data_IF_770882129880
#
_entry.id   IF_770882129880
#
_cell.length_a   1.000
_cell.length_b   1.000
_cell.length_c   1.000
_cell.angle_alpha   90.00
_cell.angle_beta   90.00
_cell.angle_gamma   90.00
#
_symmetry.space_group_name_H-M   'P 1'
#
loop_
_entity.id
_entity.type
_entity.pdbx_description
1 polymer ?
#
# COMPACT_ATOMS: atom_id res chain seq x y z
N UNK A 1 -10.63 -2.82 -26.44
CA UNK A 1 -11.83 -3.09 -25.53
C UNK A 1 -10.97 -3.83 -24.84
N UNK A 2 -10.10 -4.79 -24.92
CA UNK A 2 -9.05 -5.48 -23.69
C UNK A 2 -8.43 -4.72 -22.94
N UNK A 3 -7.78 -3.47 -23.46
CA UNK A 3 -7.47 -2.36 -22.31
C UNK A 3 -8.39 -1.88 -21.01
N UNK A 4 -10.01 -1.61 -21.38
CA UNK A 4 -10.62 -1.57 -20.51
C UNK A 4 -10.99 -2.22 -19.50
N UNK A 5 -11.20 -3.50 -19.98
CA UNK A 5 -11.39 -4.94 -19.28
C UNK A 5 -10.72 -4.66 -18.11
N UNK A 6 -9.44 -4.89 -18.33
CA UNK A 6 -8.20 -5.10 -17.64
C UNK A 6 -8.41 -3.91 -16.57
N UNK A 7 -8.61 -2.32 -16.56
CA UNK A 7 -8.33 -1.31 -15.98
C UNK A 7 -9.93 -1.64 -15.12
N UNK A 8 -10.49 -1.79 -15.38
CA UNK A 8 -12.15 -2.10 -14.91
C UNK A 8 -11.78 -2.92 -13.27
N UNK A 9 -11.48 -4.24 -13.63
CA UNK A 9 -10.37 -4.85 -12.96
C UNK A 9 -9.57 -4.78 -11.61
N UNK A 10 -8.73 -4.32 -12.31
CA UNK A 10 -8.02 -3.30 -11.56
C UNK A 10 -8.66 -1.93 -10.43
N UNK A 11 -9.37 -2.11 -10.85
CA UNK A 11 -10.45 -0.81 -10.28
C UNK A 11 -11.44 -1.48 -9.04
N UNK A 12 -12.34 -2.40 -9.66
CA UNK A 12 -12.95 -3.03 -8.50
C UNK A 12 -11.79 -3.92 -7.38
N UNK A 13 -10.90 -4.69 -7.76
CA UNK A 13 -9.99 -5.18 -7.21
C UNK A 13 -9.38 -4.32 -5.75
N UNK A 14 -9.36 -2.62 -6.36
CA UNK A 14 -8.59 -1.95 -5.43
C UNK A 14 -9.77 -1.48 -4.59
N UNK A 15 -11.09 -1.41 -4.98
CA UNK A 15 -12.39 -0.81 -4.46
C UNK A 15 -12.88 -2.04 -3.61
N UNK A 16 -12.31 -3.14 -3.81
CA UNK A 16 -12.51 -4.21 -2.79
C UNK A 16 -11.82 -4.38 -1.65
N UNK A 17 -10.29 -3.92 -1.75
CA UNK A 17 -9.37 -3.31 -0.78
C UNK A 17 -9.40 -2.97 0.19
N UNK A 18 -9.88 -1.40 -0.42
CA UNK A 18 -10.23 -0.27 0.59
C UNK A 18 -11.41 -0.33 1.63
N UNK A 19 -12.70 -1.50 0.41
CA UNK A 19 -13.99 -1.48 1.55
C UNK A 19 -13.67 -2.69 2.95
N UNK A 20 -12.61 -3.26 2.06
CA UNK A 20 -12.33 -4.16 3.27
C UNK A 20 -11.49 -3.52 4.54
N UNK A 21 -10.51 -2.60 4.39
CA UNK A 21 -9.91 -2.14 5.11
C UNK A 21 -11.22 -0.89 6.29
N UNK A 22 -12.04 -1.04 5.69
CA UNK A 22 -12.94 0.08 6.22
C UNK A 22 -14.18 -0.77 6.59
N UNK A 23 -13.88 -1.69 6.49
CA UNK A 23 -15.33 -2.79 6.91
C UNK A 23 -15.24 -3.58 8.46
N UNK A 24 -13.60 -3.18 8.95
CA UNK A 24 -13.82 -3.76 10.24
C UNK A 24 -12.29 -3.55 10.50
N UNK A 25 -11.61 -3.20 11.65
CA UNK A 25 -10.75 -2.74 12.34
C UNK A 25 -9.74 -4.07 12.77
N UNK A 26 -10.75 -5.06 13.58
CA UNK A 26 -9.90 -6.44 13.81
C UNK A 26 -9.37 -7.36 12.94
N UNK A 27 -10.17 -7.42 11.71
CA UNK A 27 -9.66 -8.84 11.25
C UNK A 27 -10.08 -8.57 9.35
N UNK A 28 -9.74 -8.17 8.97
CA UNK A 28 -9.45 -8.01 7.19
C UNK A 28 -8.99 -9.44 6.47
N UNK A 29 -9.84 -9.80 5.89
CA UNK A 29 -9.27 -11.31 5.00
C UNK A 29 -9.24 -10.90 3.58
N UNK A 30 -7.83 -10.43 2.97
CA UNK A 30 -7.63 -10.59 1.99
C UNK A 30 -7.64 -12.10 0.48
N UNK A 31 -7.96 -12.20 -0.35
CA UNK A 31 -7.74 -13.06 -1.35
C UNK A 31 -6.35 -12.66 -1.97
N UNK A 32 -5.50 -14.30 -2.54
CA UNK A 32 -4.64 -13.80 -3.04
C UNK A 32 -3.89 -12.77 -3.69
N UNK A 33 -4.69 -12.38 -4.55
CA UNK A 33 -4.83 -11.19 -5.95
C UNK A 33 -5.01 -10.08 -4.48
N UNK A 34 -5.72 -9.62 -4.20
CA UNK A 34 -5.95 -8.81 -3.56
C UNK A 34 -4.79 -8.31 -2.88
N UNK A 35 -3.80 -9.65 -1.94
CA UNK A 35 -2.48 -9.69 -1.34
C UNK A 35 -1.68 -8.92 -1.89
N UNK A 36 -1.67 -9.76 -3.22
CA UNK A 36 -0.35 -9.15 -4.29
C UNK A 36 -0.45 -7.97 -4.34
N UNK A 37 -1.70 -7.34 -4.78
CA UNK A 37 -1.74 -6.15 -5.38
C UNK A 37 -1.37 -4.67 -4.17
N UNK A 38 -1.95 -5.19 -3.13
CA UNK A 38 -2.31 -4.40 -1.81
C UNK A 38 -0.37 -4.35 -1.40
N UNK A 39 0.32 -5.06 -1.56
CA UNK A 39 1.76 -5.48 -1.31
C UNK A 39 2.59 -4.60 -2.42
N UNK A 40 2.17 -5.16 -3.79
CA UNK A 40 3.24 -3.95 -4.73
C UNK A 40 3.11 -2.41 -4.51
N UNK A 41 1.80 -2.20 -4.42
CA UNK A 41 1.40 -1.24 -4.14
C UNK A 41 1.98 -0.37 -2.47
N UNK A 42 1.99 -0.98 -2.13
CA UNK A 42 2.73 -0.81 -0.53
C UNK A 42 4.10 -0.35 -1.06
N UNK A 43 4.52 -1.11 -1.56
CA UNK A 43 6.09 -1.36 -2.03
C UNK A 43 6.71 -0.44 -2.66
N UNK A 44 5.82 -0.18 -3.44
CA UNK A 44 6.02 1.38 -4.12
C UNK A 44 5.63 2.51 -4.00
N UNK A 45 4.97 2.22 -2.45
CA UNK A 45 4.61 3.93 -1.76
C UNK A 45 6.08 4.09 -0.89
N UNK A 46 6.76 2.56 -0.42
CA UNK A 46 7.77 3.03 0.37
C UNK A 46 8.79 3.27 -0.30
N UNK A 47 9.08 3.13 -1.62
CA UNK A 47 10.16 3.46 -2.95
C UNK A 47 10.17 4.84 -2.58
N UNK A 48 8.86 5.48 -2.72
CA UNK A 48 8.39 6.66 -3.07
C UNK A 48 8.76 7.89 -1.89
N UNK A 49 8.01 7.12 -0.81
CA UNK A 49 8.25 8.20 0.44
C UNK A 49 9.89 8.17 0.62
N UNK A 50 10.59 6.64 0.71
CA UNK A 50 12.11 6.62 0.95
C UNK A 50 13.04 8.17 -0.13
N UNK A 51 12.62 7.78 -1.12
CA UNK A 51 13.48 8.95 -2.62
C UNK A 51 12.81 10.11 -1.58
N UNK A 52 11.54 10.24 -1.69
CA UNK A 52 11.22 11.74 -1.04
C UNK A 52 11.83 12.21 0.48
N UNK A 53 11.86 11.40 1.25
CA UNK A 53 12.67 11.61 2.92
C UNK A 53 14.26 11.36 2.75
N UNK A 54 15.23 11.08 2.19
CA UNK A 54 16.30 11.30 1.22
C UNK A 54 16.48 12.55 0.81
N UNK A 55 15.66 13.21 -0.33
CA UNK A 55 15.76 14.54 -0.60
C UNK A 55 15.47 15.94 0.55
N UNK A 56 14.51 15.16 1.80
CA UNK A 56 13.67 16.06 2.74
C UNK A 56 15.17 17.18 3.54
N UNK A 57 14.65 18.20 3.72
CA UNK A 57 15.04 18.93 5.09
C UNK A 57 15.11 18.19 6.36
N UNK A 58 15.80 18.45 7.32
CA UNK A 58 15.91 17.34 8.86
C UNK A 58 14.93 17.57 9.23
N UNK A 59 13.86 18.90 9.73
CA UNK A 59 12.44 18.45 10.21
C UNK A 59 11.46 17.51 9.04
N UNK A 60 11.30 17.24 7.60
CA UNK A 60 10.62 17.07 7.77
C UNK A 60 11.12 15.76 7.39
N UNK A 61 12.47 15.01 7.47
CA UNK A 61 12.97 14.18 7.04
C UNK A 61 13.00 13.27 8.44
N UNK A 62 12.46 13.95 9.91
CA UNK A 62 12.11 13.19 10.74
C UNK A 62 10.90 12.74 10.96
N UNK A 63 9.95 13.79 10.24
CA UNK A 63 8.31 13.47 10.38
C UNK A 63 8.11 11.79 9.31
N UNK A 64 8.63 12.43 7.87
CA UNK A 64 8.83 11.55 7.03
C UNK A 64 9.41 9.84 7.38
N UNK A 65 10.31 9.72 7.91
CA UNK A 65 11.02 8.64 8.94
C UNK A 65 10.00 7.81 9.39
N UNK A 66 9.00 8.56 10.45
CA UNK A 66 7.90 7.56 11.13
C UNK A 66 7.10 7.03 10.36
N UNK A 67 6.53 7.18 9.58
CA UNK A 67 5.22 7.05 8.47
C UNK A 67 6.36 6.12 7.82
N UNK A 68 7.11 5.97 7.28
CA UNK A 68 8.01 5.28 6.33
C UNK A 68 8.09 3.86 6.56
N UNK A 69 8.88 3.96 8.69
CA UNK A 69 8.94 3.00 9.37
C UNK A 69 7.84 1.84 9.46
N UNK A 70 6.19 2.40 9.77
CA UNK A 70 5.04 2.11 9.79
C UNK A 70 4.76 1.32 8.35
N UNK A 71 4.75 1.94 7.01
CA UNK A 71 4.60 1.44 5.84
C UNK A 71 6.02 0.04 5.83
N UNK A 72 7.17 0.41 6.17
CA UNK A 72 7.85 -0.57 5.75
C UNK A 72 7.17 -2.41 6.80
N UNK A 73 6.77 -1.76 8.03
CA UNK A 73 6.23 -2.94 9.06
C UNK A 73 5.06 -3.64 8.79
N UNK A 74 3.85 -2.82 8.01
CA UNK A 74 3.06 -2.98 7.18
C UNK A 74 3.44 -3.99 6.22
N UNK A 75 4.62 -3.85 5.20
CA UNK A 75 5.25 -4.60 3.93
C UNK A 75 5.64 -5.95 4.87
N UNK A 76 6.51 -5.93 5.73
CA UNK A 76 6.69 -7.16 6.47
C UNK A 76 5.71 -7.90 7.56
N UNK A 77 4.96 -7.26 7.70
CA UNK A 77 3.79 -8.25 7.98
C UNK A 77 2.95 -8.92 6.97
N UNK A 78 3.10 -8.18 5.85
CA UNK A 78 1.90 -9.04 5.19
C UNK A 78 3.20 -10.16 3.81
N UNK A 79 4.58 -10.13 4.13
CA UNK A 79 5.63 -10.64 3.16
C UNK A 79 5.40 -12.29 4.54
N UNK A 80 5.47 -12.00 5.20
CA UNK A 80 4.85 -13.26 6.38
C UNK A 80 3.71 -13.82 5.94
#
# INVERSE_FOLDING_TARGET
MQTDDRLVREVNLFNSVVGKLNSDPSKVKFTKEEKTKLLFQLNENVKHLQKKTDNAWFLTKWFYKNMLNQYKSIVSILNN
#
